data_IF_390631118012
#
_entry.id   IF_390631118012
#
_cell.length_a   1.000
_cell.length_b   1.000
_cell.length_c   1.000
_cell.angle_alpha   90.00
_cell.angle_beta   90.00
_cell.angle_gamma   90.00
#
_symmetry.space_group_name_H-M   'P 1'
#
loop_
_entity.id
_entity.type
_entity.pdbx_description
1 polymer ?
#
# COMPACT_ATOMS: atom_id res chain seq x y z
N UNK A 1 1.83 -17.46 6.64
CA UNK A 1 0.52 -17.08 7.18
C UNK A 1 -0.24 -16.24 5.80
N UNK A 2 0.59 -14.94 5.53
CA UNK A 2 -0.48 -14.41 4.38
C UNK A 2 -0.99 -14.64 3.47
N UNK A 3 -0.77 -16.15 3.20
CA UNK A 3 -1.20 -16.33 1.44
C UNK A 3 -0.16 -16.43 0.33
N UNK A 4 0.71 -15.21 0.60
CA UNK A 4 1.87 -14.47 -0.07
C UNK A 4 2.74 -15.66 -1.00
N UNK A 5 2.47 -15.57 -2.22
CA UNK A 5 3.11 -16.40 -3.04
C UNK A 5 4.61 -16.77 -3.76
N UNK A 6 4.85 -15.12 -4.34
CA UNK A 6 5.93 -14.67 -4.63
C UNK A 6 6.53 -13.52 -4.11
N UNK A 7 7.63 -13.12 -3.82
CA UNK A 7 8.28 -12.11 -3.55
C UNK A 7 9.40 -11.90 -4.34
N UNK A 8 9.60 -10.70 -4.72
CA UNK A 8 10.84 -9.54 -5.21
C UNK A 8 11.64 -9.03 -4.56
N UNK A 9 12.64 -9.63 -5.03
CA UNK A 9 13.95 -8.44 -3.21
C UNK A 9 14.85 -8.18 -4.80
N UNK A 10 14.71 -6.24 -5.06
CA UNK A 10 15.71 -5.81 -5.69
C UNK A 10 16.86 -5.46 -4.76
N UNK A 11 17.46 -5.73 -4.38
CA UNK A 11 18.58 -5.98 -3.24
C UNK A 11 19.38 -4.55 -2.99
N UNK A 12 18.42 -3.48 -2.92
CA UNK A 12 18.46 -2.38 -2.09
C UNK A 12 18.82 -2.02 -0.75
N UNK A 13 20.35 -1.95 -0.14
CA UNK A 13 20.40 -1.93 0.73
C UNK A 13 20.09 -0.79 1.60
N UNK A 14 19.10 -0.87 2.80
CA UNK A 14 19.16 0.64 3.86
C UNK A 14 20.13 0.27 4.76
N UNK A 15 21.17 1.03 4.43
CA UNK A 15 22.56 1.32 5.14
C UNK A 15 22.11 2.11 6.54
N UNK A 16 20.79 2.89 6.27
CA UNK A 16 21.02 3.87 7.33
C UNK A 16 19.37 4.77 7.59
N UNK A 17 19.20 4.83 8.55
CA UNK A 17 17.59 5.51 8.66
C UNK A 17 18.02 7.09 8.45
N UNK A 18 17.49 7.50 8.02
CA UNK A 18 17.46 9.17 7.39
C UNK A 18 15.92 9.06 6.88
N UNK A 19 15.36 10.35 6.95
CA UNK A 19 14.09 11.01 6.43
C UNK A 19 14.32 11.53 4.87
N UNK A 20 15.51 11.69 5.02
CA UNK A 20 15.66 12.72 3.42
C UNK A 20 15.59 11.33 1.99
N UNK A 21 15.00 11.26 1.33
CA UNK A 21 14.46 10.69 0.48
C UNK A 21 15.77 11.14 -0.69
N UNK A 22 16.33 12.09 -0.56
CA UNK A 22 17.67 12.70 -1.37
C UNK A 22 18.83 11.55 -1.30
N UNK A 23 19.37 11.27 -0.12
CA UNK A 23 20.12 10.78 0.46
C UNK A 23 19.96 9.08 0.24
N UNK A 24 19.07 8.42 0.39
CA UNK A 24 18.39 7.24 -0.17
C UNK A 24 18.99 7.30 -2.22
N UNK A 25 18.43 7.46 -2.48
CA UNK A 25 18.58 8.09 -3.82
C UNK A 25 20.32 8.35 -4.57
N UNK A 26 20.81 9.22 -3.70
CA UNK A 26 22.00 9.57 -4.04
C UNK A 26 23.21 8.35 -3.30
N UNK A 27 22.87 7.92 -2.69
CA UNK A 27 24.01 7.11 -1.39
C UNK A 27 23.96 5.64 -1.86
N UNK A 28 22.46 5.18 -1.54
CA UNK A 28 22.28 3.96 -1.26
C UNK A 28 21.46 3.07 -2.75
N UNK A 29 20.69 3.38 -2.93
CA UNK A 29 19.57 2.79 -4.11
C UNK A 29 19.89 3.45 -6.14
N UNK A 30 20.24 2.49 -6.53
CA UNK A 30 20.21 2.78 -7.91
C UNK A 30 18.70 2.84 -8.13
N UNK A 31 18.46 4.16 -8.85
CA UNK A 31 16.81 4.07 -8.85
C UNK A 31 16.90 3.30 -9.92
N UNK A 32 17.56 3.44 -11.30
CA UNK A 32 17.21 2.78 -12.58
C UNK A 32 16.76 2.10 -12.36
N UNK A 33 18.18 0.95 -11.79
CA UNK A 33 17.84 -0.73 -11.38
C UNK A 33 16.11 -1.12 -11.32
N UNK A 34 15.83 -0.25 -10.22
CA UNK A 34 14.84 -0.36 -9.46
C UNK A 34 13.44 -0.43 -10.33
N UNK A 35 13.13 0.91 -10.93
CA UNK A 35 12.31 0.81 -11.44
C UNK A 35 12.06 -0.22 -13.01
N UNK A 36 13.37 -0.55 -13.38
CA UNK A 36 13.87 -1.70 -14.58
C UNK A 36 12.98 -2.69 -14.00
N UNK A 37 13.02 -3.10 -12.82
CA UNK A 37 12.89 -4.10 -12.19
C UNK A 37 11.49 -4.88 -12.01
N UNK A 38 11.12 -2.96 -11.42
CA UNK A 38 9.84 -3.19 -11.09
C UNK A 38 8.58 -2.87 -12.60
N UNK A 39 9.05 -2.68 -13.39
CA UNK A 39 8.93 -2.42 -14.69
C UNK A 39 8.72 -4.15 -15.13
N UNK A 40 9.60 -4.46 -15.16
CA UNK A 40 9.30 -5.81 -15.69
C UNK A 40 8.46 -7.00 -15.10
N UNK A 41 8.59 -6.48 -13.36
CA UNK A 41 7.36 -7.49 -12.48
C UNK A 41 6.27 -7.08 -13.10
N UNK A 42 5.68 -5.78 -13.21
CA UNK A 42 4.42 -5.55 -13.86
C UNK A 42 4.28 -6.30 -15.32
N UNK A 43 5.03 -6.27 -15.91
CA UNK A 43 4.88 -6.93 -17.35
C UNK A 43 4.65 -8.40 -17.45
N UNK A 44 5.59 -9.05 -16.59
CA UNK A 44 5.40 -10.22 -16.59
C UNK A 44 4.49 -10.81 -14.98
N UNK A 45 3.42 -9.57 -14.73
CA UNK A 45 2.50 -10.72 -14.09
C UNK A 45 2.10 -12.13 -13.98
N UNK A 46 1.72 -12.02 -12.80
CA UNK A 46 1.53 -13.40 -12.44
C UNK A 46 0.02 -14.56 -13.64
N UNK A 47 -0.46 -13.68 -14.09
CA UNK A 47 -1.28 -14.26 -15.23
C UNK A 47 -1.81 -13.53 -16.37
N UNK A 48 -2.01 -14.16 -17.61
CA UNK A 48 -2.03 -13.18 -18.52
C UNK A 48 -2.54 -11.73 -18.78
N UNK A 49 -3.62 -11.70 -17.44
CA UNK A 49 -4.11 -10.23 -17.60
C UNK A 49 -3.38 -9.26 -16.49
N UNK A 50 -2.02 -9.49 -16.29
CA UNK A 50 -1.30 -8.55 -15.38
C UNK A 50 -1.96 -8.54 -13.99
N UNK A 51 -1.25 -7.59 -13.08
CA UNK A 51 -1.73 -6.98 -11.78
C UNK A 51 -2.50 -5.77 -12.25
N UNK A 52 -3.94 -5.60 -11.25
CA UNK A 52 -4.99 -4.79 -10.88
C UNK A 52 -4.61 -3.55 -10.20
N UNK A 53 -3.50 -3.66 -8.90
CA UNK A 53 -3.46 -3.02 -8.50
C UNK A 53 -2.10 -2.70 -8.02
N UNK A 54 -1.85 -1.94 -7.40
CA UNK A 54 -0.28 -1.71 -6.68
C UNK A 54 -0.51 -0.85 -5.53
N UNK A 55 -0.17 -1.39 -4.58
CA UNK A 55 -0.24 -0.97 -3.04
C UNK A 55 1.09 -0.65 -2.49
N UNK A 56 1.36 1.19 -1.86
CA UNK A 56 2.31 1.49 -1.63
C UNK A 56 2.30 2.44 -0.51
N UNK A 57 3.62 2.09 0.69
CA UNK A 57 3.60 3.11 1.38
C UNK A 57 3.05 4.82 0.59
N UNK A 58 2.33 5.20 1.42
CA UNK A 58 2.03 7.09 1.20
C UNK A 58 3.86 8.03 1.18
N UNK A 59 3.86 8.36 0.48
CA UNK A 59 5.24 9.10 0.46
C UNK A 59 4.52 10.38 1.85
N UNK A 60 5.66 10.09 2.49
CA UNK A 60 5.65 11.21 3.22
C UNK A 60 7.04 12.27 4.11
N UNK A 61 7.19 13.24 4.32
CA UNK A 61 8.28 13.71 4.82
C UNK A 61 8.82 13.24 6.46
N UNK A 62 7.72 12.33 6.77
CA UNK A 62 8.09 12.20 8.19
C UNK A 62 7.70 10.65 8.57
N UNK A 63 7.79 10.03 7.25
CA UNK A 63 8.71 8.76 6.96
C UNK A 63 9.55 8.78 6.99
N UNK A 64 10.26 7.34 7.32
CA UNK A 64 11.58 6.93 6.81
C UNK A 64 11.81 6.89 5.70
N UNK A 65 13.13 7.48 4.85
CA UNK A 65 12.96 8.25 3.72
C UNK A 65 13.23 6.81 2.59
N UNK A 66 13.15 5.52 3.15
CA UNK A 66 13.22 4.22 2.34
C UNK A 66 11.94 3.76 1.58
N UNK A 67 10.65 4.28 2.88
CA UNK A 67 9.33 4.39 2.63
C UNK A 67 8.78 5.10 1.37
N UNK A 68 8.75 6.50 1.91
CA UNK A 68 9.33 7.48 0.73
C UNK A 68 9.69 7.07 -0.66
N UNK A 69 11.04 6.49 -0.30
CA UNK A 69 11.66 6.35 -2.18
C UNK A 69 10.85 4.88 -2.79
N UNK A 70 10.36 4.12 -1.99
CA UNK A 70 10.03 3.13 -2.65
C UNK A 70 8.79 3.45 -3.16
N UNK A 71 7.79 4.30 -2.19
CA UNK A 71 6.82 5.05 -3.11
C UNK A 71 6.78 5.74 -4.27
N UNK A 72 8.08 6.99 -4.36
CA UNK A 72 8.44 7.40 -5.56
C UNK A 72 8.41 6.45 -6.50
N UNK A 73 9.27 5.65 -6.05
CA UNK A 73 9.60 4.60 -7.36
C UNK A 73 8.38 3.99 -8.33
N UNK A 74 7.64 3.75 -7.41
CA UNK A 74 6.26 2.91 -7.76
C UNK A 74 5.62 4.07 -8.58
N UNK A 75 5.35 5.10 -8.35
CA UNK A 75 4.75 6.59 -9.30
C UNK A 75 5.20 6.87 -10.23
N UNK A 76 6.62 6.78 -10.42
CA UNK A 76 7.63 7.06 -11.86
C UNK A 76 7.66 5.88 -12.53
N UNK A 77 7.43 4.43 -12.20
CA UNK A 77 7.42 3.41 -13.25
C UNK A 77 6.44 3.36 -13.16
N UNK A 78 5.01 3.84 -12.92
CA UNK A 78 3.65 3.67 -13.11
C UNK A 78 3.49 4.94 -14.18
N UNK A 79 4.59 6.22 -14.33
CA UNK A 79 4.59 7.51 -15.40
C UNK A 79 4.98 6.98 -16.31
N UNK A 80 6.10 6.09 -16.73
CA UNK A 80 6.87 5.56 -16.96
C UNK A 80 6.18 4.65 -18.09
N UNK A 81 5.90 3.77 -17.51
CA UNK A 81 4.82 2.77 -18.47
C UNK A 81 3.63 3.54 -19.15
N UNK A 82 2.75 4.28 -18.28
CA UNK A 82 1.56 5.47 -19.15
C UNK A 82 2.44 6.20 -20.52
N UNK A 83 3.68 7.09 -20.42
CA UNK A 83 4.47 7.27 -20.83
C UNK A 83 4.79 6.29 -22.82
N UNK A 84 5.22 5.30 -22.41
CA UNK A 84 6.01 4.54 -23.13
C UNK A 84 4.50 3.41 -24.20
N UNK A 85 3.05 4.13 -23.92
CA UNK A 85 1.86 3.43 -24.54
C UNK A 85 1.73 2.25 -24.90
N UNK A 86 2.42 0.76 -24.39
CA UNK A 86 2.83 -0.29 -24.78
C UNK A 86 1.52 -1.14 -24.79
N UNK A 87 1.49 -0.35 -25.80
CA UNK A 87 0.27 -1.75 -26.25
C UNK A 87 0.52 -3.54 -25.53
N UNK A 88 -0.53 -4.00 -25.01
CA UNK A 88 -0.83 -4.97 -24.22
C UNK A 88 0.25 -5.34 -22.61
N UNK A 89 0.11 -4.10 -22.27
CA UNK A 89 0.51 -4.17 -20.32
C UNK A 89 -0.43 -3.35 -20.28
N UNK A 90 -1.35 -4.14 -19.00
CA UNK A 90 -2.18 -3.70 -17.94
C UNK A 90 -1.42 -2.91 -16.91
N UNK A 91 -1.61 -1.44 -16.84
CA UNK A 91 -0.70 -0.81 -15.78
C UNK A 91 -2.19 -1.16 -14.36
N UNK A 92 -1.01 -1.74 -13.35
CA UNK A 92 -1.99 -1.71 -12.26
C UNK A 92 -2.82 -0.13 -11.94
N UNK A 93 -3.78 -0.22 -11.51
CA UNK A 93 -4.19 1.35 -10.80
C UNK A 93 -3.36 1.37 -8.55
N UNK A 94 -2.77 2.42 -8.78
CA UNK A 94 -1.78 2.84 -8.11
C UNK A 94 -2.09 3.39 -6.94
N UNK A 95 -2.40 3.08 -5.62
CA UNK A 95 -2.74 3.48 -4.61
C UNK A 95 -2.08 4.06 -2.91
N UNK A 96 -2.20 4.29 -2.20
CA UNK A 96 -0.87 4.65 -1.11
C UNK A 96 -1.89 4.21 0.63
N UNK A 97 -1.16 3.70 0.96
CA UNK A 97 -1.67 3.32 2.58
C UNK A 97 -0.89 4.31 3.20
N UNK A 98 -1.33 4.83 4.48
CA UNK A 98 -0.59 6.02 5.47
C UNK A 98 0.00 5.35 6.01
N UNK A 99 1.23 5.30 6.85
CA UNK A 99 2.03 5.02 7.64
C UNK A 99 1.05 6.10 9.20
N UNK A 100 0.27 6.76 8.81
CA UNK A 100 0.00 7.97 9.90
C UNK A 100 -1.39 8.14 10.09
N UNK A 101 -1.88 8.36 10.99
CA UNK A 101 -3.41 9.16 10.99
C UNK A 101 -3.31 9.99 11.10
N UNK A 102 -4.09 10.61 9.24
CA UNK A 102 -3.86 12.19 8.86
C UNK A 102 -5.20 12.81 8.97
N UNK A 103 -5.35 13.66 9.44
CA UNK A 103 -6.34 14.33 9.28
C UNK A 103 -6.58 15.78 8.21
N UNK A 104 -5.95 15.77 7.11
CA UNK A 104 -5.57 16.51 6.37
C UNK A 104 -5.66 15.53 5.12
N UNK A 105 -6.05 16.01 3.84
CA UNK A 105 -5.03 15.35 2.57
C UNK A 105 -3.67 15.56 2.69
N UNK A 106 -2.74 14.48 2.46
CA UNK A 106 -1.32 14.54 2.35
C UNK A 106 -0.64 15.05 1.19
N UNK A 107 0.14 15.96 1.81
CA UNK A 107 0.44 16.87 0.47
C UNK A 107 2.20 16.10 0.34
N UNK A 108 2.99 15.97 -0.48
CA UNK A 108 4.25 16.08 -1.03
C UNK A 108 4.80 16.74 -2.16
N UNK A 109 4.83 17.89 -1.76
CA UNK A 109 5.67 19.29 -1.92
C UNK A 109 6.79 18.95 -3.18
N UNK A 110 7.38 18.22 -3.05
CA UNK A 110 8.80 18.17 -3.94
C UNK A 110 8.52 17.27 -4.69
N UNK A 111 7.36 16.02 -5.25
CA UNK A 111 7.32 15.22 -6.54
C UNK A 111 5.59 15.42 -6.91
N UNK A 112 5.40 15.91 -7.87
CA UNK A 112 4.22 16.02 -8.18
C UNK A 112 3.12 14.43 -8.37
N UNK A 113 3.99 13.80 -8.79
CA UNK A 113 3.64 12.29 -9.01
C UNK A 113 2.80 11.89 -7.80
N UNK A 114 3.26 12.27 -6.76
CA UNK A 114 2.44 11.88 -5.24
C UNK A 114 1.19 13.05 -5.06
N UNK A 115 0.37 13.49 -6.41
CA UNK A 115 -0.99 14.29 -5.87
C UNK A 115 -1.64 13.46 -5.44
N UNK A 116 -2.69 13.70 -4.65
CA UNK A 116 -3.84 13.01 -4.49
C UNK A 116 -4.92 13.69 -5.08
N UNK A 117 -5.24 12.24 -5.95
CA UNK A 117 -6.68 12.67 -6.45
C UNK A 117 -7.92 14.00 -6.27
N UNK A 118 -8.22 15.20 -6.60
CA UNK A 118 -9.07 15.64 -6.43
C UNK A 118 -10.02 15.85 -6.61
N UNK A 119 -10.59 14.61 -7.68
CA UNK A 119 -11.91 14.00 -7.92
C UNK A 119 -12.47 13.41 -6.83
N UNK A 120 -12.24 12.74 -6.16
CA UNK A 120 -13.00 12.33 -5.10
C UNK A 120 -11.72 12.01 -3.85
N UNK A 121 -11.96 13.18 -3.43
CA UNK A 121 -11.41 13.33 -1.47
C UNK A 121 -11.68 11.75 -0.93
N UNK A 122 -12.93 11.32 -0.72
CA UNK A 122 -12.96 10.25 -0.24
C UNK A 122 -11.95 9.09 0.18
N UNK A 123 -11.84 9.03 1.63
CA UNK A 123 -10.70 8.55 2.01
C UNK A 123 -11.26 6.77 2.14
N UNK A 124 -10.13 5.91 1.41
CA UNK A 124 -10.63 4.54 1.47
C UNK A 124 -9.84 4.25 2.97
N UNK A 125 -10.66 3.35 3.56
CA UNK A 125 -10.50 3.10 5.17
C UNK A 125 -10.43 1.90 5.22
N UNK A 126 -9.44 1.12 6.09
CA UNK A 126 -9.64 -0.54 6.16
C UNK A 126 -9.79 -0.54 7.78
N UNK A 127 -10.63 -1.15 8.67
CA UNK A 127 -10.78 -0.97 9.92
C UNK A 127 -9.82 -2.35 10.39
N UNK A 128 -9.15 -1.75 11.01
CA UNK A 128 -8.16 -2.85 11.94
C UNK A 128 -8.76 -3.64 12.86
N UNK A 129 -10.00 -3.62 13.49
CA UNK A 129 -10.48 -4.50 14.58
C UNK A 129 -11.52 -5.54 13.54
N UNK A 130 -11.69 -5.05 12.26
CA UNK A 130 -12.24 -6.48 12.17
C UNK A 130 -12.20 -7.71 12.17
N UNK A 131 -12.78 -8.78 12.61
CA UNK A 131 -12.78 -10.11 12.89
C UNK A 131 -12.67 -11.44 11.94
N UNK A 132 -11.78 -11.78 11.78
CA UNK A 132 -11.67 -13.00 10.24
C UNK A 132 -12.69 -13.97 10.34
N UNK A 133 -12.84 -13.81 11.79
CA UNK A 133 -13.81 -15.69 11.83
C UNK A 133 -14.83 -15.08 12.70
N UNK A 134 -16.23 -15.75 12.18
CA UNK A 134 -17.70 -15.69 12.42
C UNK A 134 -17.69 -16.30 14.20
N UNK A 135 -16.94 -17.40 14.37
CA UNK A 135 -17.01 -18.03 15.59
C UNK A 135 -16.56 -17.85 16.53
N UNK A 136 -15.77 -16.94 16.56
CA UNK A 136 -14.44 -16.69 18.06
C UNK A 136 -14.09 -15.29 18.00
N UNK A 137 -14.03 -14.45 19.28
CA UNK A 137 -13.21 -13.39 19.35
C UNK A 137 -11.63 -13.05 19.26
N UNK A 138 -11.23 -14.39 18.70
CA UNK A 138 -9.50 -14.75 18.82
C UNK A 138 -8.91 -13.98 17.46
N UNK A 139 -9.56 -14.54 16.30
CA UNK A 139 -9.14 -14.48 14.71
C UNK A 139 -9.22 -12.85 14.52
N UNK A 140 -8.29 -12.09 14.73
CA UNK A 140 -8.26 -10.20 14.76
C UNK A 140 -6.72 -10.21 13.68
N UNK A 141 -7.00 -9.41 13.11
CA UNK A 141 -5.98 -8.51 12.18
C UNK A 141 -5.17 -8.11 13.05
N UNK A 142 -5.28 -7.99 14.11
CA UNK A 142 -4.08 -7.71 14.94
C UNK A 142 -3.48 -9.48 15.14
N UNK A 143 -3.73 -10.47 15.49
CA UNK A 143 -2.75 -11.19 15.24
C UNK A 143 -2.19 -11.70 14.06
N UNK A 144 -2.73 -11.65 12.94
CA UNK A 144 -2.25 -11.71 11.79
C UNK A 144 -0.64 -10.60 11.75
N UNK A 145 -0.65 -9.25 11.91
CA UNK A 145 0.36 -8.71 12.45
C UNK A 145 1.66 -9.12 13.22
N UNK A 146 1.05 -9.31 14.22
CA UNK A 146 1.80 -9.76 15.50
C UNK A 146 2.51 -10.98 14.88
N UNK A 147 2.08 -12.13 14.47
CA UNK A 147 2.35 -13.23 13.91
C UNK A 147 3.58 -13.20 12.64
N UNK A 148 3.32 -11.88 11.59
CA UNK A 148 3.88 -11.42 10.69
C UNK A 148 5.12 -10.82 10.97
N UNK A 149 5.38 -10.22 12.27
CA UNK A 149 6.38 -9.18 12.80
C UNK A 149 7.22 -9.91 13.58
N UNK A 150 6.97 -11.09 13.99
CA UNK A 150 7.51 -12.47 14.53
C UNK A 150 8.64 -12.65 13.92
N UNK A 151 8.27 -12.92 12.63
CA UNK A 151 9.10 -13.80 11.50
C UNK A 151 10.24 -12.54 11.14
N UNK A 152 9.73 -11.37 11.06
CA UNK A 152 11.01 -10.52 11.23
C UNK A 152 11.54 -9.50 12.40
N UNK A 153 12.75 -9.94 12.95
CA UNK A 153 13.25 -9.88 14.58
C UNK A 153 13.68 -7.99 14.39
N UNK A 154 13.99 -7.69 13.65
CA UNK A 154 14.41 -6.13 13.31
C UNK A 154 13.11 -5.19 13.53
N UNK A 155 11.66 -5.85 13.56
CA UNK A 155 10.78 -4.99 13.39
C UNK A 155 9.86 -4.90 14.62
N UNK A 156 10.77 -4.96 15.88
CA UNK A 156 10.17 -5.21 16.87
C UNK A 156 9.65 -3.72 17.82
N UNK A 157 9.84 -2.97 16.70
CA UNK A 157 9.08 -1.20 16.86
C UNK A 157 7.69 -1.14 16.60
N UNK A 158 7.14 -2.27 15.53
CA UNK A 158 5.82 -2.30 14.73
C UNK A 158 5.30 -3.23 15.79
N UNK A 159 5.58 -4.29 16.27
CA UNK A 159 5.20 -5.08 17.33
C UNK A 159 4.78 -4.30 18.69
N UNK A 160 5.53 -3.50 19.49
CA UNK A 160 5.04 -2.66 20.45
C UNK A 160 3.71 -1.79 20.23
N UNK A 161 4.13 -0.88 18.60
CA UNK A 161 2.85 0.08 18.05
C UNK A 161 1.60 -0.86 18.15
N UNK A 162 1.71 -1.87 17.62
CA UNK A 162 0.69 -2.76 17.13
C UNK A 162 0.03 -3.41 18.79
N UNK A 163 0.73 -3.22 19.77
CA UNK A 163 -0.19 -3.73 20.65
C UNK A 163 -0.39 -2.28 21.87
N UNK A 164 -0.08 -1.16 21.74
CA UNK A 164 -0.02 -0.10 22.67
C UNK A 164 -1.28 0.76 22.25
N UNK A 165 -1.62 1.32 20.86
CA UNK A 165 -3.07 1.74 20.57
C UNK A 165 -3.25 2.05 19.46
N UNK A 166 -2.04 1.56 18.23
CA UNK A 166 -2.55 1.59 17.04
C UNK A 166 -3.18 0.67 16.28
N UNK A 167 -4.19 -0.09 16.97
CA UNK A 167 -4.49 -1.48 16.74
C UNK A 167 -6.21 -0.93 16.53
N UNK A 168 -6.52 0.32 17.28
CA UNK A 168 -7.90 0.94 16.90
C UNK A 168 -8.33 1.91 16.26
N UNK A 169 -7.48 2.42 15.12
CA UNK A 169 -7.76 3.31 13.70
C UNK A 169 -7.72 2.84 12.54
N UNK A 170 -8.45 3.48 11.73
CA UNK A 170 -8.92 2.98 11.03
C UNK A 170 -7.58 3.46 9.75
N UNK A 171 -6.55 2.20 8.80
CA UNK A 171 -5.91 2.48 7.60
C UNK A 171 -6.58 3.01 6.94
N UNK A 172 -5.69 4.10 6.59
CA UNK A 172 -6.30 5.52 5.34
C UNK A 172 -5.48 5.10 4.11
N UNK A 173 -6.14 5.23 2.96
CA UNK A 173 -5.64 4.97 1.74
C UNK A 173 -5.71 6.11 0.85
N UNK A 174 -5.26 6.73 0.23
CA UNK A 174 -5.28 7.35 -0.89
C UNK A 174 -5.25 7.45 -2.49
N UNK A 175 -6.19 7.63 -3.09
CA UNK A 175 -5.84 7.43 -5.13
C UNK A 175 -5.24 8.87 -5.43
N UNK A 176 -4.15 8.25 -6.36
CA UNK A 176 -3.58 8.90 -6.45
C UNK A 176 -3.78 9.56 -7.74
N UNK A 177 -3.45 11.48 -8.45
CA UNK A 177 -3.88 11.96 -9.54
C UNK A 177 -3.45 11.09 -10.95
N UNK A 178 -2.37 10.27 -10.69
CA UNK A 178 -1.36 9.73 -11.90
C UNK A 178 -2.38 8.20 -12.60
N UNK A 179 -3.78 7.94 -11.63
CA UNK A 179 -3.74 7.15 -11.96
C UNK A 179 -5.53 7.72 -13.38
N UNK A 180 -5.37 8.96 -13.64
CA UNK A 180 -6.29 9.69 -14.20
C UNK A 180 -7.68 9.10 -15.10
N UNK A 181 -8.10 8.11 -14.18
CA UNK A 181 -9.42 7.36 -15.22
C UNK A 181 -10.00 6.70 -13.86
N UNK A 182 -11.78 7.14 -14.24
CA UNK A 182 -12.79 7.16 -13.48
C UNK A 182 -13.36 6.01 -13.25
N UNK A 183 -12.88 5.01 -14.22
CA UNK A 183 -13.30 3.15 -14.12
C UNK A 183 -12.19 2.58 -13.17
N UNK A 184 -10.86 3.32 -13.06
CA UNK A 184 -9.65 2.75 -12.12
C UNK A 184 -10.55 3.01 -10.64
N UNK A 185 -10.94 3.86 -10.42
CA UNK A 185 -11.85 4.94 -8.89
C UNK A 185 -12.69 3.83 -8.39
N UNK A 186 -13.41 3.47 -9.79
CA UNK A 186 -14.76 2.65 -9.12
C UNK A 186 -14.11 1.13 -9.10
N UNK A 187 -12.73 0.71 -9.92
CA UNK A 187 -12.08 -0.31 -9.44
C UNK A 187 -12.21 -0.88 -7.62
N UNK A 188 -10.78 0.66 -7.12
CA UNK A 188 -11.11 1.58 -5.72
C UNK A 188 -12.33 0.47 -4.78
N UNK A 189 -13.19 1.36 -5.31
CA UNK A 189 -14.08 2.14 -4.45
C UNK A 189 -15.20 0.71 -4.30
N UNK A 190 -15.09 -0.30 -5.14
CA UNK A 190 -15.74 -1.60 -5.55
C UNK A 190 -14.86 -2.69 -4.50
N UNK A 191 -13.54 -2.66 -4.51
CA UNK A 191 -12.87 -3.49 -3.14
C UNK A 191 -13.13 -2.57 -1.86
N UNK A 192 -13.04 -1.93 -1.54
CA UNK A 192 -13.43 -1.71 -0.16
C UNK A 192 -14.57 -1.45 0.39
N UNK A 193 -15.72 -1.14 -0.69
CA UNK A 193 -17.12 -1.78 -0.37
C UNK A 193 -17.44 -3.27 -0.48
N UNK A 194 -16.98 -3.88 -1.08
CA UNK A 194 -16.98 -5.11 -0.33
C UNK A 194 -16.07 -5.89 0.93
N UNK A 195 -15.27 -4.95 0.87
CA UNK A 195 -14.13 -5.46 2.31
C UNK A 195 -15.53 -5.29 3.60
N UNK A 196 -16.09 -4.11 3.39
CA UNK A 196 -17.28 -3.62 4.22
C UNK A 196 -17.99 -4.64 4.60
N UNK A 197 -18.88 -5.07 2.95
CA UNK A 197 -20.10 -6.27 3.10
C UNK A 197 -19.56 -7.58 3.95
N UNK A 198 -18.73 -7.74 3.20
CA UNK A 198 -17.83 -9.38 3.51
C UNK A 198 -18.10 -9.83 5.46
N UNK A 199 -17.74 -8.01 6.44
CA UNK A 199 -17.55 -8.27 7.62
C UNK A 199 -18.99 -7.93 8.11
N UNK A 200 -20.12 -7.11 7.16
CA UNK A 200 -21.17 -6.67 8.12
C UNK A 200 -22.47 -7.63 7.48
N UNK A 201 -22.42 -8.78 6.67
CA UNK A 201 -22.98 -10.21 6.92
C UNK A 201 -22.83 -11.03 7.34
N UNK A 202 -21.32 -10.95 7.72
CA UNK A 202 -21.25 -11.69 8.81
C UNK A 202 -21.34 -11.69 10.39
N UNK A 203 -21.88 -10.55 10.36
CA UNK A 203 -22.86 -9.89 11.59
C UNK A 203 -24.15 -10.17 12.08
N UNK A 204 -25.01 -10.10 10.74
CA UNK A 204 -26.22 -9.99 10.72
C UNK A 204 -26.52 -11.93 10.88
N UNK A 205 -25.37 -12.52 10.21
CA UNK A 205 -25.83 -13.87 10.78
C UNK A 205 -25.82 -14.65 12.11
N UNK A 206 -25.05 -13.55 12.85
CA UNK A 206 -24.87 -13.98 14.54
C UNK A 206 -25.85 -13.72 15.06
N UNK A 207 -27.00 -12.43 14.57
CA UNK A 207 -27.89 -12.10 15.30
C UNK A 207 -29.24 -13.26 14.73
N UNK A 208 -29.39 -14.05 14.53
CA UNK A 208 -30.55 -14.83 13.42
C UNK A 208 -30.17 -16.30 14.30
N UNK A 209 -29.64 -16.53 15.38
CA UNK A 209 -29.43 -17.77 16.38
C UNK A 209 -29.19 -17.36 17.21
#
# INVERSE_FOLDING_TARGET
ILGIRKFFFYDQIDLKYDRNVDVVFAEQWNKEDVIQQLEQTIKTGNSSDGYDIMLIMLPSIESHGHHTASGLLALETIERLQQKQLVNIKIPTIIGGSEFILNEIPVYPSNKLAEISSIEPNLFQFNRTWKLTDATDVATYQMIVIWACSEHKSQGGLIAETLTGYARENEQYYYFSINNEQIRFQLIQNIFEQLVNIHQYNIAHVLQC
#
